data_IF_078629227372
#
_entry.id   IF_078629227372
#
_cell.length_a   1.000
_cell.length_b   1.000
_cell.length_c   1.000
_cell.angle_alpha   90.00
_cell.angle_beta   90.00
_cell.angle_gamma   90.00
#
_symmetry.space_group_name_H-M   'P 1'
#
loop_
_entity.id
_entity.type
_entity.pdbx_description
1 polymer ?
#
# COMPACT_ATOMS: atom_id res chain seq x y z
N UNK A 1 15.58 -11.44 1.52
CA UNK A 1 14.87 -11.12 3.35
C UNK A 1 13.40 -11.04 2.47
N UNK A 2 12.80 -11.88 2.70
CA UNK A 2 11.10 -11.69 1.44
C UNK A 2 10.56 -11.29 2.45
N UNK A 3 10.16 -10.11 2.18
CA UNK A 3 8.97 -9.38 2.67
C UNK A 3 7.62 -9.49 2.20
N UNK A 4 6.87 -10.23 3.24
CA UNK A 4 5.27 -10.39 3.24
C UNK A 4 4.34 -9.10 3.42
N UNK A 5 3.16 -9.61 2.93
CA UNK A 5 2.41 -8.90 2.99
C UNK A 5 1.97 -7.68 4.05
N UNK A 6 1.49 -9.09 5.42
CA UNK A 6 1.76 -8.55 6.91
C UNK A 6 2.93 -7.17 7.10
N UNK A 7 3.84 -7.38 6.31
CA UNK A 7 5.14 -6.79 7.15
C UNK A 7 4.46 -4.89 6.26
N UNK A 8 3.26 -4.80 4.98
CA UNK A 8 3.09 -3.72 4.76
C UNK A 8 2.12 -3.58 4.91
N UNK A 9 1.17 -4.18 6.13
CA UNK A 9 0.13 -4.35 6.66
C UNK A 9 0.06 -3.05 7.99
N UNK A 10 1.52 -4.13 8.49
CA UNK A 10 1.95 -3.21 10.14
C UNK A 10 2.52 -1.96 9.82
N UNK A 11 2.74 -1.56 8.96
CA UNK A 11 3.42 -0.48 8.27
C UNK A 11 2.65 0.68 8.15
N UNK A 12 1.61 0.16 7.29
CA UNK A 12 0.56 0.84 7.55
C UNK A 12 -0.45 1.54 8.44
N UNK A 13 -0.70 0.31 9.18
CA UNK A 13 -1.06 0.61 10.70
C UNK A 13 -0.19 1.81 11.04
N UNK A 14 0.73 1.82 11.46
CA UNK A 14 2.17 2.76 12.07
C UNK A 14 1.94 3.89 11.40
N UNK A 15 2.10 4.58 10.36
CA UNK A 15 1.91 5.67 10.09
C UNK A 15 0.87 5.94 9.70
N UNK A 16 -0.63 5.29 9.97
CA UNK A 16 -1.94 5.80 10.49
C UNK A 16 -2.13 6.38 11.74
N UNK A 17 -1.17 5.91 12.60
CA UNK A 17 -0.73 6.77 13.85
C UNK A 17 -0.17 7.61 13.83
N UNK A 18 0.18 8.18 13.25
CA UNK A 18 1.19 9.51 13.34
C UNK A 18 0.24 10.68 12.84
N UNK A 19 0.17 11.83 14.22
CA UNK A 19 -0.96 12.94 14.58
C UNK A 19 -0.62 13.52 13.20
N UNK A 20 0.44 13.75 12.69
CA UNK A 20 0.61 14.83 11.10
C UNK A 20 0.32 14.15 10.36
N UNK A 21 -1.23 14.63 9.65
CA UNK A 21 -1.81 14.26 8.57
C UNK A 21 -0.61 15.25 7.35
N UNK A 22 0.25 15.73 6.98
CA UNK A 22 1.38 15.72 6.01
C UNK A 22 2.36 14.54 6.33
N UNK A 23 2.89 14.14 7.24
CA UNK A 23 3.29 12.82 7.37
C UNK A 23 2.93 11.91 7.23
N UNK A 24 2.06 11.71 7.44
CA UNK A 24 1.02 10.01 6.70
C UNK A 24 0.78 10.10 5.35
N UNK A 25 0.64 11.39 4.47
CA UNK A 25 0.14 11.63 3.11
C UNK A 25 1.92 11.14 2.15
N UNK A 26 2.63 11.76 2.98
CA UNK A 26 4.04 11.64 2.28
C UNK A 26 4.71 9.57 2.34
N UNK A 27 4.23 9.35 3.83
CA UNK A 27 4.95 8.01 3.82
C UNK A 27 3.66 6.76 2.96
N UNK A 28 2.22 7.46 3.18
CA UNK A 28 1.90 6.09 2.54
C UNK A 28 2.09 6.40 1.27
N UNK A 29 2.57 7.64 0.12
CA UNK A 29 3.19 7.49 -0.70
C UNK A 29 4.34 6.54 -1.10
N UNK A 30 5.04 6.77 -0.22
CA UNK A 30 6.58 5.97 -0.10
C UNK A 30 5.93 4.33 0.08
N UNK A 31 4.87 3.99 0.92
CA UNK A 31 4.73 2.60 0.90
C UNK A 31 4.23 2.13 -0.22
N UNK A 32 3.10 2.84 -0.82
CA UNK A 32 2.53 2.90 -2.17
C UNK A 32 3.76 2.05 -3.32
N UNK A 33 4.68 3.49 -3.69
CA UNK A 33 6.07 3.13 -4.34
C UNK A 33 6.79 1.58 -3.88
N UNK A 34 6.94 1.67 -2.55
CA UNK A 34 7.49 0.43 -2.21
C UNK A 34 6.62 -0.90 -2.92
N UNK A 35 5.23 -1.17 -2.33
CA UNK A 35 4.18 -2.21 -2.85
C UNK A 35 4.31 -2.02 -4.48
N UNK A 36 4.22 -1.49 -5.29
CA UNK A 36 4.26 -1.78 -6.34
C UNK A 36 5.65 -2.31 -7.23
N UNK A 37 6.69 -1.65 -6.87
CA UNK A 37 8.15 -2.25 -6.72
C UNK A 37 8.62 -3.86 -6.29
N UNK A 38 7.70 -4.23 -4.89
CA UNK A 38 7.54 -5.51 -4.48
C UNK A 38 6.66 -6.46 -4.86
N UNK A 39 5.10 -6.48 -5.15
CA UNK A 39 4.45 -6.81 -5.49
C UNK A 39 4.23 -7.03 -6.83
N UNK A 40 4.74 -6.05 -8.02
CA UNK A 40 4.60 -5.92 -9.40
C UNK A 40 3.35 -5.50 -9.62
N UNK A 41 2.67 -4.22 -8.84
CA UNK A 41 1.50 -4.01 -9.20
C UNK A 41 1.66 -3.91 -10.53
N UNK A 42 0.50 -3.63 -11.34
CA UNK A 42 0.46 -3.22 -12.69
C UNK A 42 -0.03 -1.55 -12.68
N UNK A 43 0.45 -0.50 -13.29
CA UNK A 43 0.46 0.83 -13.54
C UNK A 43 -0.86 0.81 -13.89
N UNK A 44 -1.74 0.13 -14.84
CA UNK A 44 -2.93 0.05 -15.28
C UNK A 44 -3.47 -0.88 -14.40
N UNK A 45 -5.10 -0.64 -14.59
CA UNK A 45 -5.98 -1.65 -13.87
C UNK A 45 -5.65 -3.31 -14.97
N UNK A 46 -5.71 -4.12 -14.34
CA UNK A 46 -5.57 -5.49 -14.66
C UNK A 46 -5.94 -6.62 -14.01
N UNK A 47 -7.51 -6.80 -14.46
CA UNK A 47 -8.20 -7.59 -13.77
C UNK A 47 -7.85 -9.12 -13.56
N UNK A 48 -6.90 -9.77 -14.30
CA UNK A 48 -6.26 -11.38 -13.94
C UNK A 48 -5.25 -10.82 -12.77
N UNK A 49 -4.22 -9.76 -12.49
CA UNK A 49 -3.77 -9.78 -11.43
C UNK A 49 -3.90 -9.64 -9.92
N UNK A 50 -5.23 -8.72 -10.79
CA UNK A 50 -5.84 -8.71 -9.11
C UNK A 50 -6.61 -9.89 -8.20
N UNK A 51 -7.34 -10.71 -8.90
CA UNK A 51 -7.38 -11.71 -8.86
C UNK A 51 -6.59 -12.82 -8.08
N UNK A 52 -5.72 -12.99 -8.96
CA UNK A 52 -4.63 -13.29 -8.32
C UNK A 52 -3.54 -12.95 -7.08
N UNK A 53 -3.88 -11.40 -6.68
CA UNK A 53 -3.09 -10.82 -5.81
C UNK A 53 -4.69 -10.51 -4.76
N UNK A 54 -5.24 -10.86 -4.57
CA UNK A 54 -6.20 -10.00 -3.55
C UNK A 54 -5.89 -9.19 -2.43
N UNK A 55 -4.86 -9.93 -1.84
CA UNK A 55 -4.94 -8.97 -0.42
C UNK A 55 -3.82 -7.97 -0.48
N UNK A 56 -3.02 -7.98 -1.52
CA UNK A 56 -2.12 -6.90 -2.40
C UNK A 56 -2.79 -5.44 -2.86
N UNK A 57 -3.84 -6.12 -3.60
CA UNK A 57 -4.77 -4.73 -4.06
C UNK A 57 -5.55 -4.28 -3.27
N UNK A 58 -5.80 -5.11 -2.30
CA UNK A 58 -6.70 -4.39 -1.45
C UNK A 58 -6.23 -3.82 -0.08
N UNK A 59 -5.24 -3.75 0.03
CA UNK A 59 -3.98 -2.86 0.53
C UNK A 59 -3.48 -1.58 0.13
N UNK A 60 -3.19 -2.28 -1.39
CA UNK A 60 -2.88 -1.25 -1.87
C UNK A 60 -3.84 0.20 -1.83
N UNK A 61 -5.04 -0.43 -2.33
CA UNK A 61 -6.18 0.44 -2.91
C UNK A 61 -6.76 1.42 -0.75
N UNK A 62 -6.40 0.63 -0.34
CA UNK A 62 -6.76 1.24 1.61
C UNK A 62 -6.01 2.19 1.53
N UNK A 63 -4.47 1.96 1.34
CA UNK A 63 -3.52 3.12 1.21
C UNK A 63 -3.69 4.29 0.83
N UNK A 64 -4.08 4.22 -0.95
CA UNK A 64 -4.12 5.19 -1.84
C UNK A 64 -5.64 5.80 -1.29
N UNK A 65 -6.56 4.94 -0.98
CA UNK A 65 -7.65 5.89 -0.42
C UNK A 65 -7.19 7.07 0.94
N UNK A 66 -6.39 6.35 2.31
CA UNK A 66 -6.38 6.76 3.11
C UNK A 66 -5.16 8.32 2.81
N UNK A 67 -4.24 8.45 1.60
CA UNK A 67 -3.72 9.96 1.34
C UNK A 67 -4.75 10.95 0.65
N UNK A 68 -6.13 10.71 0.82
CA UNK A 68 -7.16 11.81 0.52
C UNK A 68 -8.13 12.02 1.77
N UNK A 69 -7.41 11.57 3.16
CA UNK A 69 -8.03 12.14 4.24
C UNK A 69 -7.53 12.53 5.48
#
# INVERSE_FOLDING_TARGET
MILTINVFEKRYEEIMRDPSVRQREIRLGELMTEMEGVFKIPMLKNTTWEKENPQVIELYRKVSDSRNL
#
